data_IF_121744777320
#
_entry.id   IF_121744777320
#
_cell.length_a   1.000
_cell.length_b   1.000
_cell.length_c   1.000
_cell.angle_alpha   90.00
_cell.angle_beta   90.00
_cell.angle_gamma   90.00
#
_symmetry.space_group_name_H-M   'P 1'
#
loop_
_entity.id
_entity.type
_entity.pdbx_description
1 polymer ?
#
# COMPACT_ATOMS: atom_id res chain seq x y z
N UNK A 1 -3.41 10.13 2.36
CA UNK A 1 -2.93 8.53 2.07
C UNK A 1 -2.73 8.19 3.75
N UNK A 2 -3.43 6.97 3.98
CA UNK A 2 -3.57 6.39 5.35
C UNK A 2 -3.78 5.41 5.20
N UNK A 3 -2.79 5.00 6.57
CA UNK A 3 -2.43 3.69 6.37
C UNK A 3 -2.80 3.03 7.85
N UNK A 4 -3.87 2.49 8.29
CA UNK A 4 -4.14 1.33 9.32
C UNK A 4 -3.82 0.60 10.12
N UNK A 5 -2.96 0.00 10.81
CA UNK A 5 -2.75 -1.15 11.71
C UNK A 5 -3.53 -1.38 12.35
N UNK A 6 -3.99 -2.51 12.40
CA UNK A 6 -4.63 -3.16 13.47
C UNK A 6 -4.21 -4.58 14.01
N UNK A 7 -4.47 -5.21 15.08
CA UNK A 7 -4.54 -6.46 15.83
C UNK A 7 -3.90 -7.81 14.31
N UNK A 8 -4.62 -7.39 13.28
CA UNK A 8 -4.57 -8.80 11.87
C UNK A 8 -4.56 -8.07 11.01
N UNK A 9 -4.41 -7.13 10.94
CA UNK A 9 -4.68 -6.52 9.44
C UNK A 9 -3.96 -5.07 8.98
N UNK A 10 -4.18 -4.82 8.18
CA UNK A 10 -3.28 -3.58 7.68
C UNK A 10 -4.34 -2.78 6.91
N UNK A 11 -5.12 -1.67 7.26
CA UNK A 11 -5.86 -1.18 6.19
C UNK A 11 -5.27 0.28 5.04
N UNK A 12 -5.26 0.55 4.27
CA UNK A 12 -4.42 1.22 2.87
C UNK A 12 -5.93 2.03 2.46
N UNK A 13 -5.97 3.01 3.04
CA UNK A 13 -6.82 4.33 2.41
C UNK A 13 -6.02 5.16 1.09
N UNK A 14 -6.14 5.26 0.15
CA UNK A 14 -5.70 6.09 -1.14
C UNK A 14 -6.30 6.54 -2.02
N UNK A 15 -6.65 7.88 -2.20
CA UNK A 15 -6.93 8.27 -3.35
C UNK A 15 -6.43 7.82 -5.07
N UNK A 16 -7.24 8.35 -6.00
CA UNK A 16 -7.28 7.26 -7.41
C UNK A 16 -5.86 7.89 -7.73
N UNK A 17 -5.85 9.15 -7.90
CA UNK A 17 -5.06 9.99 -8.75
C UNK A 17 -3.63 9.72 -8.06
N UNK A 18 -3.05 9.22 -6.64
CA UNK A 18 -2.25 9.15 -5.86
C UNK A 18 -1.73 7.61 -5.83
N UNK A 19 -3.15 6.63 -6.45
CA UNK A 19 -2.90 5.56 -7.10
C UNK A 19 -2.05 5.54 -8.36
N UNK A 20 -2.52 6.04 -8.90
CA UNK A 20 -2.03 6.19 -10.41
C UNK A 20 -0.56 6.68 -10.52
N UNK A 21 -0.27 7.38 -9.59
CA UNK A 21 1.03 8.23 -9.56
C UNK A 21 1.78 6.80 -8.53
N UNK A 22 1.60 6.46 -8.13
CA UNK A 22 2.59 5.27 -7.26
C UNK A 22 2.89 4.11 -8.60
N UNK A 23 1.70 3.77 -9.18
CA UNK A 23 1.79 2.81 -10.53
C UNK A 23 2.92 3.13 -11.24
N UNK A 24 2.77 4.81 -12.15
CA UNK A 24 3.01 4.71 -12.66
C UNK A 24 5.02 4.79 -12.24
N UNK A 25 5.14 5.31 -11.49
CA UNK A 25 6.52 5.13 -10.41
C UNK A 25 6.72 3.84 -10.58
N UNK A 26 6.48 3.13 -10.08
CA UNK A 26 6.81 1.92 -10.01
C UNK A 26 6.89 1.05 -11.07
N UNK A 27 6.58 1.45 -12.47
CA UNK A 27 6.87 1.24 -13.74
C UNK A 27 8.11 1.42 -14.50
N UNK A 28 8.73 2.96 -13.44
CA UNK A 28 10.03 3.51 -14.18
C UNK A 28 11.22 2.59 -13.76
N UNK A 29 12.48 3.02 -14.03
CA UNK A 29 13.90 2.59 -13.46
C UNK A 29 13.73 2.69 -11.80
N UNK A 30 14.23 1.73 -11.81
CA UNK A 30 14.23 1.93 -10.11
C UNK A 30 13.31 0.79 -8.99
N UNK A 31 12.23 0.87 -9.96
CA UNK A 31 11.09 0.08 -9.47
C UNK A 31 10.51 0.65 -8.12
N UNK A 32 10.21 2.42 -7.94
CA UNK A 32 10.71 2.62 -6.59
C UNK A 32 9.66 3.90 -6.62
N UNK A 33 8.28 4.41 -5.42
CA UNK A 33 7.73 5.62 -5.37
C UNK A 33 7.91 5.66 -3.44
N UNK A 34 7.86 7.32 -3.92
CA UNK A 34 8.45 7.93 -2.38
C UNK A 34 7.43 8.98 -2.01
N UNK A 35 6.89 9.07 -0.92
CA UNK A 35 6.10 10.05 -0.75
C UNK A 35 5.83 10.17 0.90
N UNK A 36 4.77 10.05 1.62
CA UNK A 36 4.19 10.88 2.69
C UNK A 36 2.94 10.10 3.07
N UNK A 37 2.72 9.48 4.10
CA UNK A 37 1.64 8.41 5.01
C UNK A 37 1.39 8.84 6.34
N UNK A 38 -0.05 8.69 6.98
CA UNK A 38 -0.28 8.77 7.61
C UNK A 38 -0.61 7.67 8.46
N UNK A 39 -0.05 7.23 9.89
CA UNK A 39 -0.17 5.89 9.72
C UNK A 39 -1.02 6.24 11.39
N UNK A 40 -2.10 4.94 11.50
CA UNK A 40 -3.19 5.01 12.68
C UNK A 40 -2.76 3.80 13.36
N UNK A 41 -1.98 3.66 14.29
CA UNK A 41 -1.65 2.55 15.20
C UNK A 41 -2.55 2.40 17.08
N UNK A 42 -3.35 1.83 17.61
CA UNK A 42 -3.68 1.80 18.71
C UNK A 42 -3.97 3.53 18.98
N UNK A 43 -4.88 4.17 18.01
CA UNK A 43 -5.53 5.37 18.46
C UNK A 43 -4.54 6.66 18.16
N UNK A 44 -3.41 6.21 17.79
CA UNK A 44 -2.54 7.33 17.91
C UNK A 44 -1.95 7.31 16.38
N UNK A 45 -1.70 8.73 15.53
CA UNK A 45 -1.41 8.78 13.93
C UNK A 45 0.06 9.10 14.17
N UNK A 46 0.61 8.97 13.49
CA UNK A 46 1.99 9.01 13.01
C UNK A 46 2.31 9.24 11.64
N UNK A 47 3.08 10.35 11.31
CA UNK A 47 3.06 11.14 10.19
C UNK A 47 4.36 10.36 9.66
N UNK A 48 4.40 9.48 8.31
CA UNK A 48 5.29 8.95 8.25
C UNK A 48 6.45 9.20 6.53
N UNK A 49 7.86 8.97 6.69
CA UNK A 49 8.13 8.79 5.11
C UNK A 49 7.28 7.13 4.77
N UNK A 50 7.23 7.28 3.18
CA UNK A 50 6.32 6.25 2.70
C UNK A 50 7.17 5.53 1.04
N UNK A 51 7.96 4.62 1.23
CA UNK A 51 8.77 4.23 0.40
C UNK A 51 7.89 2.48 -0.10
N UNK A 52 7.44 2.69 -1.66
CA UNK A 52 7.40 1.64 -2.13
C UNK A 52 8.23 1.10 -3.22
N UNK A 53 7.92 -0.31 -3.14
CA UNK A 53 9.31 -1.11 -3.94
C UNK A 53 8.78 -2.21 -4.88
N UNK A 54 9.15 -2.31 -5.95
CA UNK A 54 8.49 -3.72 -6.91
C UNK A 54 9.58 -4.64 -6.56
N UNK A 55 9.20 -5.69 -6.11
CA UNK A 55 10.66 -6.68 -5.66
C UNK A 55 9.48 -7.75 -6.95
N UNK A 56 10.68 -8.60 -7.38
CA UNK A 56 11.00 -9.59 -8.34
C UNK A 56 10.65 -11.36 -6.87
N UNK A 57 10.45 -11.12 -5.89
CA UNK A 57 9.98 -11.93 -4.78
C UNK A 57 8.33 -12.27 -4.90
N UNK A 58 7.60 -13.46 -4.84
CA UNK A 58 6.62 -13.72 -4.29
C UNK A 58 5.28 -13.60 -3.21
N UNK A 59 6.15 -12.58 -2.28
CA UNK A 59 6.03 -12.29 -1.09
C UNK A 59 5.99 -10.41 -1.08
N UNK A 60 4.55 -10.48 -0.24
CA UNK A 60 4.56 -9.09 0.01
C UNK A 60 5.27 -8.63 1.12
N UNK A 61 5.79 -7.62 1.51
CA UNK A 61 6.36 -7.45 3.10
C UNK A 61 6.18 -5.87 3.30
N UNK A 62 6.25 -5.06 4.55
CA UNK A 62 6.36 -3.92 5.25
C UNK A 62 7.19 -3.87 6.57
N UNK A 63 7.71 -2.60 6.55
CA UNK A 63 8.08 -2.93 8.27
C UNK A 63 8.09 -1.15 8.69
N UNK A 64 8.18 -0.99 9.47
CA UNK A 64 8.17 0.76 9.60
C UNK A 64 9.35 0.59 10.98
N UNK A 65 10.57 1.90 10.60
CA UNK A 65 11.73 1.79 10.99
C UNK A 65 12.03 3.50 10.89
N UNK A 66 12.25 3.62 12.52
CA UNK A 66 12.95 5.42 12.47
C UNK A 66 12.31 6.08 11.32
N UNK A 67 11.15 6.40 11.45
CA UNK A 67 10.04 7.51 11.31
C UNK A 67 9.65 6.86 9.35
N UNK A 68 10.20 5.59 9.36
CA UNK A 68 10.06 5.44 7.47
C UNK A 68 8.82 4.38 7.56
N UNK A 69 8.17 4.25 6.26
CA UNK A 69 7.16 2.76 6.59
C UNK A 69 8.09 2.42 4.92
N UNK A 70 8.01 1.33 4.86
CA UNK A 70 8.92 0.93 3.99
C UNK A 70 8.42 -0.40 3.01
N UNK A 71 7.09 -0.22 2.30
CA UNK A 71 6.44 -1.42 1.50
C UNK A 71 6.89 -2.10 -0.04
N UNK A 72 7.21 -3.15 0.33
CA UNK A 72 7.85 -4.20 -0.57
C UNK A 72 6.90 -5.13 -1.47
N UNK A 73 6.10 -4.79 -2.50
CA UNK A 73 4.97 -5.81 -3.50
C UNK A 73 5.56 -6.63 -4.15
N UNK A 74 5.03 -7.60 -4.66
CA UNK A 74 5.22 -8.50 -4.99
C UNK A 74 4.63 -8.11 -7.21
N UNK A 75 4.79 -8.84 -8.04
CA UNK A 75 4.39 -8.79 -9.28
C UNK A 75 2.77 -8.74 -9.32
N UNK A 76 2.48 -9.66 -8.50
CA UNK A 76 1.24 -10.49 -8.33
C UNK A 76 0.24 -9.15 -7.58
N UNK A 77 0.90 -8.59 -6.48
CA UNK A 77 -0.06 -7.77 -5.95
C UNK A 77 0.07 -6.01 -6.84
N UNK A 78 1.15 -5.92 -8.12
CA UNK A 78 1.23 -4.99 -8.40
C UNK A 78 -0.19 -4.86 -10.04
N UNK A 79 -0.20 -5.86 -10.22
CA UNK A 79 -1.28 -6.85 -11.19
C UNK A 79 -2.65 -6.44 -10.58
N UNK A 80 -2.83 -6.68 -9.06
CA UNK A 80 -4.35 -6.38 -8.82
C UNK A 80 -4.27 -4.95 -8.41
N UNK A 81 -2.85 -4.02 -8.16
CA UNK A 81 -3.30 -2.90 -7.95
C UNK A 81 -3.84 -2.08 -9.29
N UNK A 82 -3.30 -2.24 -10.59
CA UNK A 82 -3.55 -1.93 -11.59
C UNK A 82 -5.24 -2.02 -12.12
N UNK A 83 -5.32 -3.48 -11.67
CA UNK A 83 -6.93 -3.70 -12.18
C UNK A 83 -7.81 -3.14 -11.50
N UNK A 84 -7.49 -3.06 -9.79
CA UNK A 84 -8.17 -2.02 -9.22
C UNK A 84 -8.36 -0.14 -9.25
N UNK A 85 -7.37 -0.03 -9.69
CA UNK A 85 -6.92 1.38 -10.78
C UNK A 85 -8.01 1.47 -11.54
N UNK A 86 -7.83 0.81 -13.02
CA UNK A 86 -8.73 0.98 -13.77
C UNK A 86 -10.58 0.80 -13.28
N UNK A 87 -10.82 -0.01 -12.45
CA UNK A 87 -11.61 -0.33 -12.33
C UNK A 87 -12.47 0.66 -11.95
N UNK A 88 -11.66 1.81 -10.74
CA UNK A 88 -12.32 2.83 -10.14
C UNK A 88 -11.96 4.40 -11.36
N UNK A 89 -11.39 4.11 -12.03
CA UNK A 89 -11.58 5.12 -12.90
C UNK A 89 -12.18 5.01 -14.20
N UNK A 90 -12.62 3.60 -14.23
CA UNK A 90 -13.82 2.94 -15.33
C UNK A 90 -15.26 3.40 -14.66
N UNK A 91 -15.14 2.99 -13.86
CA UNK A 91 -16.82 3.28 -12.81
C UNK A 91 -17.15 4.43 -12.01
N UNK A 92 -15.78 4.97 -11.69
CA UNK A 92 -16.01 6.29 -10.41
C UNK A 92 -16.72 5.63 -9.37
N UNK A 93 -16.62 4.88 -8.79
CA UNK A 93 -16.86 4.08 -7.21
C UNK A 93 -15.92 3.91 -6.70
N UNK A 94 -16.00 4.39 -5.21
CA UNK A 94 -15.10 3.64 -4.21
C UNK A 94 -15.20 2.38 -4.17
N UNK A 95 -13.48 1.60 -3.92
CA UNK A 95 -13.55 0.17 -3.69
C UNK A 95 -12.72 -0.04 -2.38
N UNK A 96 -13.09 -1.33 -1.59
CA UNK A 96 -12.55 -2.14 -1.29
C UNK A 96 -12.67 -3.26 -1.17
N UNK A 97 -11.01 -3.73 -1.53
CA UNK A 97 -10.62 -4.82 -2.11
C UNK A 97 -9.93 -5.31 -1.52
N UNK A 98 -9.26 -6.86 -1.24
CA UNK A 98 -8.67 -7.68 -0.17
C UNK A 98 -7.09 -7.62 -1.43
N UNK A 99 -6.30 -7.30 -0.53
CA UNK A 99 -5.01 -7.80 -1.19
C UNK A 99 -3.86 -8.86 -0.49
N UNK A 100 -2.85 -9.37 -1.60
CA UNK A 100 -2.37 -10.77 -0.74
C UNK A 100 -1.80 -9.92 0.61
N UNK A 101 -2.13 -10.87 1.67
CA UNK A 101 -1.54 -10.76 2.82
C UNK A 101 0.54 -10.21 2.54
N UNK A 102 0.68 -9.07 4.05
CA UNK A 102 1.69 -8.48 4.23
C UNK A 102 2.35 -8.98 5.68
N UNK A 103 3.47 -9.61 5.26
CA UNK A 103 4.22 -9.69 6.22
C UNK A 103 5.04 -8.92 6.93
N UNK A 104 5.06 -8.58 8.45
CA UNK A 104 5.46 -7.55 9.38
C UNK A 104 6.92 -7.82 9.62
N UNK A 105 7.81 -7.87 8.95
CA UNK A 105 8.98 -7.87 9.09
C UNK A 105 9.34 -7.64 10.98
N UNK A 106 9.41 -6.37 11.40
CA UNK A 106 9.67 -6.65 12.86
C UNK A 106 8.46 -7.13 13.86
N UNK A 107 7.40 -7.77 13.53
CA UNK A 107 6.61 -8.64 14.56
C UNK A 107 6.98 -9.65 13.98
N UNK A 108 7.44 -10.07 12.71
CA UNK A 108 7.82 -11.94 11.97
C UNK A 108 6.25 -11.97 11.99
N UNK A 109 5.08 -11.31 11.76
CA UNK A 109 3.98 -11.47 11.80
C UNK A 109 3.16 -11.62 10.52
N UNK A 110 2.24 -11.78 9.62
CA UNK A 110 1.70 -11.76 8.68
C UNK A 110 0.42 -11.20 8.87
N UNK A 111 -0.44 -10.30 8.22
CA UNK A 111 -1.04 -9.26 8.53
C UNK A 111 -2.15 -9.37 6.96
N UNK A 112 -3.77 -9.15 7.40
CA UNK A 112 -4.07 -9.43 6.22
C UNK A 112 -4.22 -8.19 5.47
N UNK A 113 -4.24 -7.70 4.24
CA UNK A 113 -4.16 -6.54 3.78
C UNK A 113 -5.51 -5.95 2.86
N UNK A 114 -6.28 -4.79 3.31
CA UNK A 114 -7.54 -4.26 2.26
C UNK A 114 -6.94 -2.98 1.83
N UNK A 115 -7.02 -2.77 0.49
CA UNK A 115 -7.41 -1.14 0.26
C UNK A 115 -8.48 -0.84 -0.05
N UNK A 116 -8.44 0.59 -0.04
CA UNK A 116 -9.96 1.70 0.13
C UNK A 116 -9.28 2.21 -1.26
N UNK A 117 -9.98 2.37 -2.47
CA UNK A 117 -9.72 3.20 -3.27
C UNK A 117 -10.51 4.22 -3.54
N UNK A 118 -10.36 5.23 -3.33
CA UNK A 118 -11.37 6.42 -3.30
C UNK A 118 -11.41 7.50 -4.45
N UNK A 119 -12.72 8.27 -4.63
CA UNK A 119 -12.57 8.92 -5.98
C UNK A 119 -11.96 10.31 -5.43
N UNK A 120 -11.08 11.04 -5.86
CA UNK A 120 -10.47 12.87 -5.85
C UNK A 120 -11.55 13.49 -5.65
#
# INVERSE_FOLDING_TARGET
MNLEIRRDSINWHVKINDLKEIMSSLQREGNYWEGQVFLTKRKKEYNLSFRIFLNSNDEDEFDVTDGQLILSISDDTFSLLEEYTVMVSEYGTPFAHELNNLYFISLKKWLGCHIYVEND
#
